data_IF_836394238435
#
_entry.id   IF_836394238435
#
_cell.length_a   1.000
_cell.length_b   1.000
_cell.length_c   1.000
_cell.angle_alpha   90.00
_cell.angle_beta   90.00
_cell.angle_gamma   90.00
#
_symmetry.space_group_name_H-M   'P 1'
#
loop_
_entity.id
_entity.type
_entity.pdbx_description
1 polymer ?
#
# COMPACT_ATOMS: atom_id res chain seq x y z
N UNK A 1 25.65 -3.57 -23.50
CA UNK A 1 25.60 -2.73 -21.67
C UNK A 1 25.43 -4.16 -20.98
N UNK A 2 26.18 -3.57 -19.84
CA UNK A 2 26.40 -5.12 -18.78
C UNK A 2 25.19 -4.89 -17.89
N UNK A 3 23.74 -5.10 -18.12
CA UNK A 3 22.58 -5.32 -16.97
C UNK A 3 23.09 -6.52 -15.83
N UNK A 4 23.26 -7.61 -16.97
CA UNK A 4 23.82 -8.93 -16.08
C UNK A 4 24.92 -8.84 -14.75
N UNK A 5 25.70 -8.12 -14.88
CA UNK A 5 26.64 -8.24 -13.45
C UNK A 5 25.64 -7.38 -12.43
N UNK A 6 24.81 -6.31 -12.47
CA UNK A 6 24.09 -5.44 -11.43
C UNK A 6 23.36 -6.98 -10.97
N UNK A 7 22.08 -7.70 -12.01
CA UNK A 7 21.50 -8.72 -11.53
C UNK A 7 21.60 -9.61 -10.72
N UNK A 8 23.05 -10.21 -11.13
CA UNK A 8 23.50 -11.18 -10.31
C UNK A 8 23.81 -10.93 -9.08
N UNK A 9 24.34 -9.56 -8.50
CA UNK A 9 24.78 -8.79 -7.82
C UNK A 9 23.62 -8.64 -6.33
N UNK A 10 22.42 -8.41 -6.66
CA UNK A 10 21.14 -8.19 -5.95
C UNK A 10 20.44 -8.94 -6.19
N UNK A 11 20.19 -10.22 -7.22
CA UNK A 11 19.33 -10.61 -7.52
C UNK A 11 18.06 -10.22 -8.12
N UNK A 12 17.77 -10.69 -9.52
CA UNK A 12 17.09 -10.09 -10.47
C UNK A 12 15.14 -9.50 -9.65
N UNK A 13 15.39 -10.78 -8.95
CA UNK A 13 13.87 -10.59 -7.73
C UNK A 13 13.71 -9.42 -7.00
N UNK A 14 14.68 -8.72 -6.60
CA UNK A 14 14.95 -7.78 -5.46
C UNK A 14 14.76 -6.14 -6.79
N UNK A 15 14.94 -6.20 -7.88
CA UNK A 15 15.25 -5.75 -8.59
C UNK A 15 14.26 -5.20 -9.48
N UNK A 16 12.98 -6.20 -9.29
CA UNK A 16 11.65 -5.94 -9.98
C UNK A 16 10.73 -5.30 -9.09
N UNK A 17 10.60 -3.84 -8.78
CA UNK A 17 9.56 -3.64 -7.67
C UNK A 17 7.94 -4.50 -8.14
N UNK A 18 7.10 -4.81 -7.67
CA UNK A 18 5.90 -5.19 -7.51
C UNK A 18 5.32 -3.94 -7.38
N UNK A 19 3.88 -3.71 -8.21
CA UNK A 19 2.59 -2.79 -7.21
C UNK A 19 1.30 -3.68 -7.32
N UNK A 20 1.52 -3.31 -5.55
CA UNK A 20 -0.22 -4.03 -5.68
C UNK A 20 -0.94 -2.51 -5.24
N UNK A 21 -2.22 -3.22 -4.70
CA UNK A 21 -3.17 -1.85 -4.24
C UNK A 21 -3.37 -2.31 -2.41
N UNK A 22 -3.41 -0.95 -1.86
CA UNK A 22 -3.45 -0.49 -0.80
C UNK A 22 -4.54 0.42 -0.19
N UNK A 23 -5.36 -0.28 0.91
CA UNK A 23 -6.23 0.79 1.72
C UNK A 23 -5.18 1.36 2.67
N UNK A 24 -5.70 2.60 3.31
CA UNK A 24 -5.07 3.42 4.14
C UNK A 24 -6.74 4.31 5.32
N UNK A 25 -6.07 4.51 6.47
CA UNK A 25 -7.22 6.09 6.72
C UNK A 25 -6.23 6.66 6.27
N UNK A 26 -6.81 7.74 6.38
CA UNK A 26 -6.44 9.20 6.81
C UNK A 26 -6.76 9.40 8.05
N UNK A 27 -5.66 10.26 8.97
CA UNK A 27 -5.76 10.87 10.27
C UNK A 27 -4.78 12.49 10.35
N UNK A 28 -5.18 12.62 10.56
CA UNK A 28 -4.56 14.66 10.44
C UNK A 28 -3.74 14.77 9.06
N UNK A 29 -4.30 14.47 8.18
CA UNK A 29 -3.91 14.97 6.83
C UNK A 29 -3.23 13.55 6.18
N UNK A 30 -2.57 12.53 7.57
CA UNK A 30 -1.67 11.95 6.83
C UNK A 30 -2.23 10.04 6.71
N UNK A 31 -1.34 9.72 6.09
CA UNK A 31 -1.58 8.18 5.54
C UNK A 31 -1.62 7.13 6.76
N UNK A 32 -2.07 6.30 7.69
CA UNK A 32 -2.08 5.67 8.93
C UNK A 32 -2.62 4.21 8.08
N UNK A 33 -1.86 3.22 8.88
CA UNK A 33 -2.25 1.67 8.42
C UNK A 33 -3.88 1.52 9.04
N UNK A 34 -4.63 0.52 8.17
CA UNK A 34 -6.24 0.52 8.41
C UNK A 34 -6.05 -0.13 9.52
N UNK A 35 -4.93 -1.41 9.80
CA UNK A 35 -5.62 -2.28 10.86
C UNK A 35 -4.92 -2.14 12.31
N UNK A 36 -3.70 -1.33 11.88
CA UNK A 36 -2.98 -0.96 13.29
C UNK A 36 -2.49 0.45 13.51
N UNK A 37 -3.35 1.49 12.94
CA UNK A 37 -2.74 3.12 12.84
C UNK A 37 -1.38 3.24 12.84
N UNK A 38 -0.10 2.77 12.70
CA UNK A 38 0.78 3.05 12.54
C UNK A 38 0.93 3.86 11.09
N UNK A 39 1.67 5.02 11.38
CA UNK A 39 1.51 6.64 10.50
C UNK A 39 2.74 5.79 9.35
N UNK A 40 2.38 6.28 8.02
CA UNK A 40 2.76 5.58 7.01
C UNK A 40 3.89 7.03 6.98
N UNK A 41 5.25 6.77 6.47
CA UNK A 41 5.91 8.28 6.41
C UNK A 41 6.23 8.48 4.87
N UNK A 42 6.15 10.09 4.97
CA UNK A 42 5.90 10.87 3.93
C UNK A 42 7.29 10.64 2.86
N UNK A 43 8.33 11.20 3.24
CA UNK A 43 9.37 11.41 2.76
C UNK A 43 10.15 10.44 2.88
N UNK A 44 10.14 9.21 3.73
CA UNK A 44 10.90 7.55 3.55
C UNK A 44 10.29 6.28 3.37
N UNK A 45 10.85 5.23 2.69
CA UNK A 45 10.01 4.24 2.65
C UNK A 45 9.46 3.92 3.88
N UNK A 46 8.08 2.91 4.19
CA UNK A 46 7.38 2.50 5.47
C UNK A 46 8.96 1.15 5.36
N UNK A 47 9.01 0.60 6.69
CA UNK A 47 10.04 -0.21 6.28
C UNK A 47 8.89 -1.39 7.59
N UNK A 48 8.86 -2.64 7.13
CA UNK A 48 8.25 -3.87 7.86
C UNK A 48 9.24 -4.36 9.02
N UNK A 49 8.84 -4.56 10.33
CA UNK A 49 9.23 -4.93 11.24
C UNK A 49 8.28 -6.39 11.59
N UNK A 50 8.96 -7.37 12.42
CA UNK A 50 8.15 -8.36 12.57
C UNK A 50 8.04 -8.15 14.50
N UNK A 51 6.50 -7.58 14.74
CA UNK A 51 6.51 -7.35 16.74
C UNK A 51 6.23 -8.67 17.33
N UNK A 52 6.26 -10.11 16.32
CA UNK A 52 5.68 -10.96 17.26
C UNK A 52 7.20 -11.89 17.48
N UNK A 53 8.23 -11.49 16.41
CA UNK A 53 9.37 -12.30 16.48
C UNK A 53 10.42 -11.54 16.51
N UNK A 54 12.20 -12.40 16.54
CA UNK A 54 13.20 -11.58 16.29
C UNK A 54 13.65 -12.36 14.87
N UNK A 55 12.87 -11.83 13.68
CA UNK A 55 13.54 -11.97 12.67
C UNK A 55 13.25 -10.40 11.38
N UNK A 56 14.15 -10.52 10.57
CA UNK A 56 14.04 -9.77 9.25
C UNK A 56 12.10 -10.20 8.40
N UNK A 57 11.71 -8.84 8.31
CA UNK A 57 10.59 -9.08 7.58
C UNK A 57 10.49 -8.81 6.31
N UNK A 58 9.40 -9.45 5.35
CA UNK A 58 8.73 -10.38 5.37
C UNK A 58 9.19 -12.15 5.63
N UNK A 59 9.16 -12.70 6.86
CA UNK A 59 9.52 -14.18 6.71
C UNK A 59 8.41 -14.71 6.35
N UNK A 60 8.96 -16.05 5.07
CA UNK A 60 8.14 -16.79 4.68
C UNK A 60 7.04 -17.36 5.28
N UNK A 61 7.58 -18.01 6.32
CA UNK A 61 6.98 -18.37 7.67
C UNK A 61 5.89 -17.48 8.63
N UNK A 62 5.94 -16.36 8.71
CA UNK A 62 5.12 -15.61 9.38
C UNK A 62 4.56 -14.44 8.57
N UNK A 63 3.75 -13.87 8.94
CA UNK A 63 2.40 -13.14 8.27
C UNK A 63 2.67 -11.59 8.34
N UNK A 64 3.94 -11.23 8.78
CA UNK A 64 4.89 -9.78 9.18
C UNK A 64 4.97 -9.59 7.69
N UNK A 65 5.29 -7.85 7.76
CA UNK A 65 5.56 -7.78 6.34
C UNK A 65 4.20 -6.85 5.75
N UNK A 66 4.73 -5.69 4.69
CA UNK A 66 3.81 -4.69 4.74
C UNK A 66 2.85 -5.47 3.08
N UNK A 67 1.53 -5.68 3.74
CA UNK A 67 0.85 -6.35 2.86
C UNK A 67 0.14 -5.47 1.59
N UNK A 68 0.34 -5.97 0.43
CA UNK A 68 -0.45 -5.27 -0.91
C UNK A 68 -1.61 -6.20 -1.44
N UNK A 69 -2.68 -6.05 -1.47
CA UNK A 69 -3.68 -6.96 -2.36
C UNK A 69 -3.34 -6.94 -4.08
N UNK A 70 -3.59 -7.96 -4.47
CA UNK A 70 -3.10 -8.00 -6.13
C UNK A 70 -4.23 -7.03 -6.89
N UNK A 71 -5.50 -7.21 -6.47
CA UNK A 71 -6.70 -6.61 -6.96
C UNK A 71 -7.12 -5.87 -5.52
N UNK A 72 -8.54 -4.74 -5.91
CA UNK A 72 -8.43 -3.89 -4.57
C UNK A 72 -9.71 -4.70 -4.04
N UNK A 73 -10.37 -5.16 -4.81
CA UNK A 73 -11.81 -6.03 -4.01
C UNK A 73 -10.44 -6.96 -2.88
N UNK A 74 -9.73 -7.41 -2.98
CA UNK A 74 -9.13 -8.42 -1.81
C UNK A 74 -9.15 -6.97 -0.77
N UNK A 75 -9.61 -5.62 -0.34
CA UNK A 75 -9.82 -5.23 0.89
C UNK A 75 -10.80 -4.26 1.06
N UNK A 76 -12.13 -4.96 -0.03
CA UNK A 76 -13.62 -4.64 -0.07
C UNK A 76 -13.96 -4.32 1.49
N UNK A 77 -13.71 -5.28 2.44
CA UNK A 77 -14.12 -4.89 4.13
C UNK A 77 -13.76 -3.95 4.44
N UNK A 78 -12.13 -3.22 4.22
CA UNK A 78 -11.81 -2.57 4.50
C UNK A 78 -12.22 -1.14 4.06
N UNK A 79 -12.39 -0.92 2.65
CA UNK A 79 -13.07 0.34 2.11
C UNK A 79 -14.45 0.58 2.63
N UNK A 80 -15.17 -0.21 3.45
CA UNK A 80 -16.78 -0.06 3.66
C UNK A 80 -16.96 0.11 4.80
N UNK A 81 -15.84 -0.58 6.08
CA UNK A 81 -15.68 -0.13 7.40
C UNK A 81 -14.97 1.48 7.33
N UNK A 82 -15.89 2.64 7.90
CA UNK A 82 -15.23 3.21 8.51
C UNK A 82 -14.81 4.41 7.10
N UNK A 83 -15.60 4.83 6.05
CA UNK A 83 -15.12 4.99 4.73
C UNK A 83 -14.97 6.35 4.47
N UNK A 84 -15.88 7.05 5.91
CA UNK A 84 -15.31 8.69 6.14
C UNK A 84 -13.96 8.96 6.09
N UNK A 85 -13.33 8.09 6.62
CA UNK A 85 -12.03 7.94 6.36
C UNK A 85 -10.85 7.14 5.60
N UNK A 86 -11.59 6.68 4.75
CA UNK A 86 -10.97 5.49 3.62
C UNK A 86 -10.36 5.96 2.39
N UNK A 87 -9.17 5.90 2.12
CA UNK A 87 -8.20 6.35 1.03
C UNK A 87 -7.93 4.85 0.29
N UNK A 88 -7.68 4.39 -0.91
CA UNK A 88 -6.99 3.88 -1.28
C UNK A 88 -5.89 4.17 -2.75
N UNK A 89 -4.75 2.69 -3.12
CA UNK A 89 -4.22 3.16 -3.78
C UNK A 89 -3.19 1.92 -4.28
N UNK A 90 -2.06 2.80 -5.44
CA UNK A 90 -1.24 1.60 -6.41
C UNK A 90 -0.36 2.02 -5.02
N UNK A 91 0.72 0.72 -4.36
CA UNK A 91 1.69 0.82 -3.50
C UNK A 91 2.76 -0.05 -4.27
N UNK A 92 3.84 0.95 -3.91
CA UNK A 92 5.22 0.38 -4.78
C UNK A 92 5.97 -0.71 -3.84
N UNK A 93 6.15 -1.76 -3.64
CA UNK A 93 7.14 -2.87 -3.00
C UNK A 93 8.09 -3.36 -3.42
N UNK A 94 9.12 -3.38 -2.22
CA UNK A 94 10.58 -3.81 -2.81
C UNK A 94 11.49 -4.39 -1.35
N UNK A 95 12.23 -4.90 -1.81
CA UNK A 95 13.52 -5.49 -1.08
C UNK A 95 13.25 -7.21 -0.69
N UNK A 96 13.14 -7.99 0.00
CA UNK A 96 12.46 -8.99 0.38
C UNK A 96 10.96 -9.26 0.27
N UNK A 97 10.51 -9.81 -0.73
CA UNK A 97 8.91 -9.71 -1.26
C UNK A 97 8.30 -11.22 -1.25
N UNK A 98 7.54 -11.55 -0.50
CA UNK A 98 6.83 -13.31 -0.38
C UNK A 98 4.89 -12.44 -1.50
N UNK A 99 5.12 -13.20 -2.73
CA UNK A 99 4.35 -13.33 -3.11
C UNK A 99 2.41 -14.79 -2.31
N UNK A 100 1.96 -14.19 -2.32
CA UNK A 100 0.90 -14.81 -1.60
C UNK A 100 -0.49 -14.99 -2.52
N UNK A 101 -0.95 -15.87 -2.50
CA UNK A 101 -2.46 -16.08 -3.38
C UNK A 101 -3.25 -14.36 -3.68
N UNK A 102 -3.39 -13.49 -2.63
CA UNK A 102 -4.35 -12.89 -2.90
C UNK A 102 -3.30 -11.30 -2.92
N UNK A 103 -1.79 -11.48 -3.31
CA UNK A 103 -1.09 -10.38 -3.36
C UNK A 103 0.21 -10.36 -2.62
N UNK A 104 0.75 -9.39 -1.94
CA UNK A 104 2.05 -9.68 -1.93
C UNK A 104 2.72 -8.91 0.08
N UNK A 105 3.72 -9.84 0.58
CA UNK A 105 4.20 -8.88 1.55
C UNK A 105 5.36 -8.44 1.00
N UNK A 106 6.04 -7.23 1.31
CA UNK A 106 6.82 -6.80 1.08
C UNK A 106 8.07 -5.97 2.61
N UNK A 107 9.15 -5.79 2.44
CA UNK A 107 10.30 -5.50 3.10
C UNK A 107 10.46 -3.54 3.11
N UNK A 108 9.63 -3.22 2.22
CA UNK A 108 9.91 -2.07 1.87
C UNK A 108 8.46 -1.44 1.04
N UNK A 109 8.46 -0.37 1.37
CA UNK A 109 6.71 -0.04 0.54
C UNK A 109 6.71 1.77 0.55
N UNK A 110 6.15 1.91 -0.58
CA UNK A 110 5.49 3.28 -0.56
C UNK A 110 4.68 3.71 -1.42
N UNK A 111 4.16 4.34 -1.15
CA UNK A 111 2.35 5.09 -2.08
C UNK A 111 3.34 5.11 -3.52
N UNK A 112 2.09 4.88 -4.25
CA UNK A 112 2.49 5.52 -5.79
C UNK A 112 1.55 5.91 -6.31
N UNK A 113 -0.07 6.23 -6.14
CA UNK A 113 -0.86 7.02 -6.27
C UNK A 113 -1.80 6.86 -5.18
N UNK A 114 -2.97 7.96 -4.99
CA UNK A 114 -3.77 8.03 -4.40
C UNK A 114 -4.99 7.95 -4.69
N UNK A 115 -6.47 7.64 -4.54
CA UNK A 115 -7.25 7.61 -4.26
C UNK A 115 -8.22 8.19 -3.46
N UNK A 116 -9.23 8.99 -3.42
CA UNK A 116 -9.91 9.69 -2.32
C UNK A 116 -11.34 9.57 -2.95
N UNK A 117 -11.80 8.49 -2.37
CA UNK A 117 -13.66 8.84 -2.47
C UNK A 117 -13.96 9.75 -2.28
N UNK A 118 -15.52 10.39 -2.91
CA UNK A 118 -16.25 11.63 -2.22
C UNK A 118 -17.12 10.93 -1.31
N UNK A 119 -17.02 9.99 -0.60
CA UNK A 119 -17.36 9.37 0.47
C UNK A 119 -16.72 10.26 2.14
N UNK A 120 -15.58 10.25 1.66
CA UNK A 120 -14.46 10.92 2.46
C UNK A 120 -14.59 11.90 3.07
N UNK A 121 -14.66 12.36 4.48
CA UNK A 121 -15.02 13.62 4.82
C UNK A 121 -13.83 14.02 5.69
N UNK A 122 -12.75 13.18 5.78
CA UNK A 122 -11.46 13.61 6.89
C UNK A 122 -10.97 14.50 5.75
N UNK A 123 -9.78 15.04 6.86
CA UNK A 123 -8.52 16.35 5.93
C UNK A 123 -7.68 15.47 5.29
N UNK A 124 -7.99 15.69 4.24
CA UNK A 124 -6.99 15.14 2.65
C UNK A 124 -5.84 16.08 2.40
N UNK A 125 -6.25 17.17 2.91
CA UNK A 125 -5.23 18.72 2.39
C UNK A 125 -3.58 17.66 2.64
N UNK A 126 -3.07 17.12 4.00
CA UNK A 126 -1.50 16.91 3.97
C UNK A 126 -1.27 15.37 2.96
N UNK A 127 -2.24 14.87 2.22
CA UNK A 127 -2.00 14.07 1.33
C UNK A 127 -0.91 14.23 -0.10
N UNK A 128 -0.93 15.67 0.06
CA UNK A 128 0.02 15.98 -1.21
C UNK A 128 1.37 15.91 -0.34
N UNK A 129 1.94 16.04 0.28
CA UNK A 129 3.08 15.72 1.51
C UNK A 129 3.60 14.65 0.55
N UNK A 130 3.07 13.46 0.80
CA UNK A 130 3.51 12.40 -0.31
C UNK A 130 4.02 12.50 -1.42
N UNK A 131 4.11 13.65 -2.20
CA UNK A 131 4.75 13.43 -3.71
C UNK A 131 3.66 12.46 -4.90
N UNK A 132 2.59 12.15 -4.62
CA UNK A 132 2.26 11.37 -5.41
C UNK A 132 0.64 11.80 -6.04
N UNK A 133 0.42 11.07 -7.00
CA UNK A 133 -0.89 11.87 -7.78
C UNK A 133 -1.73 11.30 -7.02
N UNK A 134 -2.62 12.06 -6.88
CA UNK A 134 -4.09 12.22 -5.82
C UNK A 134 -5.29 12.41 -6.90
N UNK A 135 -6.29 11.58 -6.73
CA UNK A 135 -7.26 11.42 -7.61
C UNK A 135 -8.35 11.19 -6.60
N UNK A 136 -9.45 12.67 -6.98
CA UNK A 136 -11.04 12.51 -6.03
C UNK A 136 -11.62 11.31 -6.93
N UNK A 137 -12.23 10.77 -6.28
CA UNK A 137 -13.45 10.08 -7.37
C UNK A 137 -14.97 10.44 -6.95
N UNK A 138 -15.32 10.95 -7.58
CA UNK A 138 -17.00 11.30 -8.07
C UNK A 138 -17.68 9.54 -7.99
N UNK A 139 -19.06 9.99 -7.26
CA UNK A 139 -19.76 8.42 -7.51
C UNK A 139 -19.92 8.01 -9.01
N UNK A 140 -20.05 6.68 -9.84
CA UNK A 140 -20.42 6.73 -10.48
C UNK A 140 -21.88 6.47 -10.79
N UNK A 141 -22.77 7.93 -11.32
CA UNK A 141 -24.05 7.95 -10.97
C UNK A 141 -24.81 7.21 -11.25
N UNK A 142 -25.59 6.59 -10.02
CA UNK A 142 -26.37 5.15 -10.73
C UNK A 142 -26.19 4.51 -11.85
N UNK A 143 -25.78 3.52 -12.33
CA UNK A 143 -25.80 2.63 -13.43
C UNK A 143 -27.51 2.16 -13.03
N UNK A 144 -28.35 3.50 -13.91
CA UNK A 144 -29.98 3.25 -14.00
C UNK A 144 -29.87 1.77 -14.76
N UNK A 145 -30.58 0.99 -13.99
CA UNK A 145 -30.64 -0.39 -14.86
C UNK A 145 -32.12 0.02 -15.82
N UNK A 146 -31.47 0.01 -17.18
CA UNK A 146 -32.35 -0.22 -18.19
C UNK A 146 -33.61 -0.75 -17.89
#
# INVERSE_FOLDING_TARGET
MRTGRIERAWGAEALQPTVGWKVWRVDNGLLVSVLYGDPWPVDEPLQASCVRHDHDAPARACECGIHAGRDLVAWGHYLNVGAESRVFGRVLLWGATVEGAHGWRAANARPAEIFVPSAVTADTEGLEAYGVPIHTLEPVGKLVPA
#
